data_IF_501822560959
#
_entry.id   IF_501822560959
#
_cell.length_a   1.000
_cell.length_b   1.000
_cell.length_c   1.000
_cell.angle_alpha   90.00
_cell.angle_beta   90.00
_cell.angle_gamma   90.00
#
_symmetry.space_group_name_H-M   'P 1'
#
loop_
_entity.id
_entity.type
_entity.pdbx_description
1 polymer ?
#
# COMPACT_ATOMS: atom_id res chain seq x y z
N UNK A 1 -13.84 -3.91 21.56
CA UNK A 1 -12.92 -4.98 20.49
C UNK A 1 -12.30 -3.95 19.85
N UNK A 2 -10.61 -3.50 20.37
CA UNK A 2 -10.04 -2.90 20.45
C UNK A 2 -9.11 -3.40 18.87
N UNK A 3 -8.82 -2.40 17.69
CA UNK A 3 -7.94 -2.51 16.69
C UNK A 3 -7.10 -1.43 16.63
N UNK A 4 -5.93 -2.04 17.14
CA UNK A 4 -4.59 -1.30 16.74
C UNK A 4 -4.36 -1.27 15.55
N UNK A 5 -4.53 -1.85 14.85
CA UNK A 5 -4.09 -1.85 13.37
C UNK A 5 -4.68 -0.78 12.98
N UNK A 6 -5.76 0.17 13.03
CA UNK A 6 -6.46 1.17 12.74
C UNK A 6 -6.01 2.38 12.72
N UNK A 7 -5.01 2.73 14.07
CA UNK A 7 -4.18 3.94 14.30
C UNK A 7 -2.75 3.58 13.68
N UNK A 8 -2.25 2.44 13.65
CA UNK A 8 -1.01 2.24 12.41
C UNK A 8 -1.19 3.02 11.20
N UNK A 9 -2.38 2.08 10.90
CA UNK A 9 -2.29 2.29 9.26
C UNK A 9 -2.59 3.82 9.25
N UNK A 10 -3.47 4.75 9.78
CA UNK A 10 -3.91 5.41 10.07
C UNK A 10 -2.13 6.32 10.11
N UNK A 11 -1.88 6.14 10.71
CA UNK A 11 -0.21 7.02 11.13
C UNK A 11 0.13 6.74 9.64
N UNK A 12 0.75 5.57 9.31
CA UNK A 12 1.24 5.39 8.24
C UNK A 12 1.01 6.34 6.49
N UNK A 13 -0.47 6.16 6.56
CA UNK A 13 -1.51 6.95 5.41
C UNK A 13 -1.13 8.49 5.40
N UNK A 14 -0.79 8.94 6.54
CA UNK A 14 -0.68 10.31 6.83
C UNK A 14 0.11 10.84 6.36
N UNK A 15 1.29 9.78 6.98
CA UNK A 15 2.75 9.78 6.46
C UNK A 15 3.05 10.13 4.78
N UNK A 16 2.15 8.58 4.24
CA UNK A 16 2.07 8.76 2.84
C UNK A 16 1.93 10.26 2.38
N UNK A 17 0.45 10.69 2.83
CA UNK A 17 0.06 12.23 2.10
C UNK A 17 1.00 13.30 2.11
N UNK A 18 1.38 13.37 3.57
CA UNK A 18 2.36 14.50 3.61
C UNK A 18 3.46 13.97 2.55
N UNK A 19 3.83 13.02 2.20
CA UNK A 19 5.15 13.04 1.39
C UNK A 19 4.70 12.92 -0.47
N UNK A 20 3.33 12.49 -0.36
CA UNK A 20 3.21 12.87 -1.66
C UNK A 20 2.75 14.59 -1.70
N UNK A 21 2.47 15.22 -1.11
CA UNK A 21 2.32 16.67 -0.98
C UNK A 21 3.57 17.10 -1.31
N UNK A 22 4.43 17.21 -0.52
CA UNK A 22 5.74 17.97 -0.90
C UNK A 22 6.42 17.34 -2.07
N UNK A 23 6.49 16.20 -2.72
CA UNK A 23 6.74 15.45 -3.83
C UNK A 23 6.80 16.60 -4.96
N UNK A 24 7.11 17.25 -5.52
CA UNK A 24 7.15 17.60 -7.31
C UNK A 24 7.01 16.23 -8.03
N UNK A 25 6.16 16.52 -9.00
CA UNK A 25 6.12 15.71 -10.40
C UNK A 25 7.97 15.32 -11.05
N UNK A 26 8.80 15.88 -11.30
CA UNK A 26 9.82 15.51 -11.13
C UNK A 26 11.01 14.54 -10.14
N UNK A 27 10.58 14.95 -9.08
CA UNK A 27 10.66 14.23 -8.04
C UNK A 27 10.38 12.40 -7.86
N UNK A 28 8.65 12.16 -8.32
CA UNK A 28 7.69 11.23 -8.59
C UNK A 28 8.80 10.18 -9.39
N UNK A 29 8.89 11.04 -10.67
CA UNK A 29 9.82 10.17 -11.89
C UNK A 29 11.33 9.76 -11.73
N UNK A 30 11.96 10.23 -10.25
CA UNK A 30 13.41 9.83 -10.03
C UNK A 30 13.52 8.13 -9.75
N UNK A 31 14.61 7.50 -10.13
CA UNK A 31 14.66 6.06 -10.34
C UNK A 31 15.13 5.63 -8.87
N UNK A 32 14.80 4.81 -7.86
CA UNK A 32 15.21 4.08 -6.99
C UNK A 32 15.74 3.03 -7.20
N UNK A 33 15.68 2.29 -8.52
CA UNK A 33 16.69 1.24 -9.01
C UNK A 33 16.02 0.15 -8.82
N UNK A 34 16.34 -1.06 -9.63
CA UNK A 34 15.32 -2.46 -10.43
C UNK A 34 14.40 -1.93 -11.01
N UNK A 35 14.67 -0.63 -11.98
CA UNK A 35 13.55 -0.28 -13.04
C UNK A 35 12.29 0.84 -12.47
N UNK A 36 12.29 0.85 -10.92
CA UNK A 36 11.41 1.18 -10.30
C UNK A 36 11.90 2.82 -10.20
N UNK A 37 10.65 3.72 -9.96
CA UNK A 37 10.78 5.07 -9.94
C UNK A 37 9.85 5.40 -8.30
N UNK A 38 10.13 6.39 -7.72
CA UNK A 38 8.95 6.29 -7.20
C UNK A 38 7.80 6.52 -7.31
N UNK A 39 7.40 6.96 -8.07
CA UNK A 39 5.76 6.80 -8.79
C UNK A 39 5.42 5.38 -8.64
N UNK A 40 6.28 4.43 -9.63
CA UNK A 40 6.28 2.96 -9.18
C UNK A 40 5.98 1.77 -8.46
N UNK A 41 6.68 3.03 -6.92
CA UNK A 41 6.68 2.24 -5.65
C UNK A 41 5.36 2.61 -5.18
N UNK A 42 4.97 4.16 -5.06
CA UNK A 42 3.47 4.17 -4.94
C UNK A 42 2.59 3.52 -5.13
N UNK A 43 2.49 3.18 -6.88
CA UNK A 43 1.50 2.14 -7.84
C UNK A 43 1.17 1.45 -7.38
N UNK A 44 2.83 0.50 -6.92
CA UNK A 44 2.55 -0.79 -6.09
C UNK A 44 2.09 -0.98 -4.72
N UNK A 45 1.81 0.45 -3.98
CA UNK A 45 1.63 0.57 -2.73
C UNK A 45 -0.21 0.40 -3.07
N UNK A 46 -0.81 1.33 -4.18
CA UNK A 46 -2.27 1.47 -4.61
C UNK A 46 -2.30 -0.05 -4.89
N UNK A 47 -1.85 -1.02 -5.62
CA UNK A 47 -2.47 -2.22 -6.66
C UNK A 47 -2.39 -3.00 -4.97
N UNK A 48 -1.26 -3.40 -4.08
CA UNK A 48 -1.67 -4.46 -2.94
C UNK A 48 -2.91 -3.62 -2.43
N UNK A 49 -2.82 -2.92 -1.74
CA UNK A 49 -4.28 -2.32 -0.69
C UNK A 49 -5.21 -2.62 -1.71
N UNK A 50 -5.16 -2.25 -2.72
CA UNK A 50 -6.50 -2.72 -3.54
C UNK A 50 -6.98 -4.12 -3.75
N UNK A 51 -6.51 -4.78 -4.04
CA UNK A 51 -6.30 -6.38 -4.33
C UNK A 51 -6.76 -6.65 -2.41
N UNK A 52 -6.06 -6.34 -1.62
CA UNK A 52 -6.75 -6.67 -0.23
C UNK A 52 -7.84 -6.20 0.08
N UNK A 53 -9.07 -4.55 -0.48
CA UNK A 53 -9.85 -4.82 -0.52
C UNK A 53 -10.91 -5.78 -0.86
N UNK A 54 -10.64 -5.94 -2.39
CA UNK A 54 -11.28 -6.86 -3.19
C UNK A 54 -11.62 -8.25 -2.56
N UNK A 55 -10.18 -8.95 -1.86
CA UNK A 55 -10.12 -10.07 -1.69
C UNK A 55 -11.19 -9.75 -0.02
N UNK A 56 -11.28 -8.78 0.71
CA UNK A 56 -12.19 -8.72 1.79
C UNK A 56 -13.57 -8.73 1.37
N UNK A 57 -13.97 -8.20 0.19
CA UNK A 57 -15.37 -8.04 -0.08
C UNK A 57 -15.37 -9.51 -0.97
N UNK A 58 -14.90 -10.27 -1.24
CA UNK A 58 -15.14 -11.57 -1.64
C UNK A 58 -15.03 -12.41 -0.39
N UNK A 59 -14.56 -12.60 0.55
CA UNK A 59 -14.06 -13.15 2.02
C UNK A 59 -15.94 -12.41 2.57
N UNK A 60 -15.87 -11.19 2.67
CA UNK A 60 -17.58 -10.86 3.00
C UNK A 60 -18.57 -12.08 2.24
N UNK A 61 -18.85 -12.25 0.94
CA UNK A 61 -19.71 -12.95 0.61
C UNK A 61 -19.77 -14.59 0.59
N UNK A 62 -18.28 -15.03 0.40
CA UNK A 62 -18.52 -16.35 0.75
C UNK A 62 -17.63 -16.79 1.65
N UNK A 63 -17.30 -16.28 2.49
CA UNK A 63 -16.06 -16.66 3.78
C UNK A 63 -14.88 -16.62 3.80
N UNK A 64 -13.85 -16.07 4.84
CA UNK A 64 -12.55 -16.14 4.60
C UNK A 64 -11.63 -17.37 4.75
N UNK A 65 -10.66 -17.59 3.53
CA UNK A 65 -9.65 -18.35 3.36
C UNK A 65 -8.59 -17.62 3.19
N UNK A 66 -7.51 -18.99 3.25
CA UNK A 66 -6.49 -18.36 2.20
C UNK A 66 -6.55 -18.14 1.12
N UNK A 67 -5.56 -17.25 0.80
CA UNK A 67 -5.49 -16.49 -0.75
C UNK A 67 -4.12 -16.30 -1.04
N UNK A 68 -3.00 -17.25 -1.63
CA UNK A 68 -1.62 -17.28 -1.45
C UNK A 68 -1.75 -16.23 -3.05
N UNK A 69 -0.33 -15.66 -3.21
CA UNK A 69 -0.23 -15.19 -4.61
C UNK A 69 1.30 -15.05 -4.83
N UNK A 70 1.22 -15.46 -5.82
CA UNK A 70 2.92 -15.33 -6.22
C UNK A 70 3.80 -13.79 -6.57
N UNK A 71 4.08 -13.26 -5.76
CA UNK A 71 4.14 -11.77 -5.39
C UNK A 71 5.20 -11.37 -6.27
N UNK A 72 6.53 -12.00 -7.07
CA UNK A 72 7.59 -11.69 -7.68
C UNK A 72 6.41 -11.28 -8.89
N UNK A 73 6.21 -12.56 -9.72
CA UNK A 73 5.63 -12.95 -10.78
C UNK A 73 4.46 -11.67 -10.54
N UNK A 74 3.69 -11.21 -9.87
CA UNK A 74 2.91 -10.18 -10.05
C UNK A 74 2.98 -8.98 -9.98
N UNK A 75 4.03 -8.09 -9.23
CA UNK A 75 5.17 -7.39 -9.38
C UNK A 75 5.46 -7.19 -10.66
N UNK A 76 6.33 -8.03 -11.12
CA UNK A 76 7.09 -7.92 -12.57
C UNK A 76 6.00 -8.02 -13.52
N UNK A 77 5.16 -8.33 -13.57
CA UNK A 77 4.25 -8.08 -14.45
C UNK A 77 3.53 -7.00 -15.19
N UNK A 78 3.42 -6.50 -13.47
CA UNK A 78 2.58 -5.33 -13.24
C UNK A 78 3.42 -4.07 -13.46
N UNK A 79 4.80 -4.32 -13.75
CA UNK A 79 6.03 -3.04 -13.68
C UNK A 79 5.91 -2.15 -15.04
N UNK A 80 5.60 -2.74 -15.76
CA UNK A 80 5.42 -2.27 -17.21
C UNK A 80 3.95 -1.48 -17.06
N UNK A 81 2.78 -1.34 -16.76
CA UNK A 81 2.04 -1.24 -16.71
C UNK A 81 1.68 0.06 -15.43
N UNK A 82 2.09 -0.03 -14.41
CA UNK A 82 2.85 0.80 -13.60
C UNK A 82 3.16 1.90 -13.99
N UNK A 83 4.42 1.45 -14.87
CA UNK A 83 5.37 2.71 -15.64
C UNK A 83 4.85 3.82 -16.37
N UNK A 84 3.41 2.98 -17.19
CA UNK A 84 2.45 3.96 -17.30
C UNK A 84 1.29 4.68 -16.92
N UNK A 85 1.72 4.65 -15.90
CA UNK A 85 0.53 5.72 -15.16
C UNK A 85 1.21 6.79 -14.97
N UNK A 86 0.86 7.99 -15.49
CA UNK A 86 1.26 9.26 -15.05
C UNK A 86 2.04 9.39 -13.21
N UNK A 87 2.84 10.17 -13.48
CA UNK A 87 3.44 9.87 -11.69
C UNK A 87 2.53 11.19 -10.59
N UNK A 88 2.18 11.75 -11.20
CA UNK A 88 0.31 12.25 -9.92
C UNK A 88 -0.30 11.99 -10.21
N UNK A 89 -0.80 10.69 -11.00
CA UNK A 89 -1.74 10.09 -10.59
C UNK A 89 -1.23 8.75 -9.93
N UNK A 90 -0.55 8.02 -10.07
CA UNK A 90 0.21 7.12 -9.13
C UNK A 90 0.65 7.68 -7.86
N UNK A 91 0.68 8.97 -7.37
CA UNK A 91 0.60 9.25 -6.37
C UNK A 91 -0.66 9.21 -5.15
N UNK A 92 -1.58 9.89 -6.06
CA UNK A 92 -2.88 9.85 -5.65
C UNK A 92 -3.33 8.74 -5.24
N UNK A 93 -3.22 7.88 -6.48
CA UNK A 93 -4.08 6.37 -6.47
C UNK A 93 -3.76 5.68 -5.39
N UNK A 94 -2.54 5.85 -4.52
CA UNK A 94 -1.81 5.44 -3.25
C UNK A 94 -2.37 5.80 -2.10
N UNK A 95 -2.82 7.46 -2.54
CA UNK A 95 -3.67 8.07 -0.98
C UNK A 95 -5.09 6.80 -0.96
N UNK A 96 -5.59 7.56 -2.31
CA UNK A 96 -7.41 6.82 -2.20
C UNK A 96 -7.51 5.57 -1.88
N UNK A 97 -6.40 4.76 -2.65
CA UNK A 97 -6.42 2.96 -2.23
C UNK A 97 -5.62 2.89 -0.47
N UNK A 98 -5.11 3.70 0.04
CA UNK A 98 -5.13 3.34 1.28
C UNK A 98 -6.24 4.00 2.05
N UNK A 99 -6.63 4.27 1.99
CA UNK A 99 -7.83 5.48 2.54
C UNK A 99 -9.33 4.37 2.47
N UNK A 100 -9.29 3.77 1.57
CA UNK A 100 -10.37 2.50 1.04
C UNK A 100 -10.18 1.89 1.66
N UNK A 101 -9.34 1.31 1.93
CA UNK A 101 -8.77 0.24 2.77
C UNK A 101 -8.54 -0.27 4.14
N UNK A 102 -8.08 1.73 4.48
CA UNK A 102 -7.98 1.65 6.06
C UNK A 102 -9.74 1.71 6.24
N UNK A 103 -10.56 1.92 5.84
CA UNK A 103 -11.92 2.24 6.02
C UNK A 103 -12.52 0.90 5.81
N UNK A 104 -12.35 0.14 4.68
CA UNK A 104 -13.07 -1.14 5.27
C UNK A 104 -12.67 -1.80 6.20
N UNK A 105 -10.95 -2.07 6.64
CA UNK A 105 -10.75 -2.44 7.90
C UNK A 105 -11.60 -1.85 9.29
N UNK A 106 -11.98 -0.75 9.27
CA UNK A 106 -12.27 0.18 10.53
C UNK A 106 -13.40 -0.21 10.74
N UNK A 107 -14.47 -0.48 9.49
CA UNK A 107 -15.84 -0.53 9.72
C UNK A 107 -16.06 -2.25 9.99
N UNK A 108 -15.48 -3.02 9.82
CA UNK A 108 -15.57 -4.31 9.42
C UNK A 108 -16.23 -4.73 10.58
N UNK A 109 -17.24 -5.97 10.61
CA UNK A 109 -17.41 -6.39 11.79
C UNK A 109 -16.58 -7.34 12.72
N UNK A 110 -17.01 -7.43 13.97
CA UNK A 110 -15.52 -7.65 14.59
C UNK A 110 -15.39 -9.61 14.33
N UNK A 111 -16.09 -10.28 14.41
CA UNK A 111 -16.60 -11.33 13.45
C UNK A 111 -15.52 -11.78 12.39
N UNK A 112 -15.88 -10.90 12.01
CA UNK A 112 -15.19 -10.96 10.31
C UNK A 112 -12.99 -10.70 10.65
N UNK A 113 -13.09 -9.82 11.41
CA UNK A 113 -11.34 -9.32 11.75
C UNK A 113 -10.65 -10.57 12.58
N UNK A 114 -11.55 -11.27 13.25
CA UNK A 114 -11.10 -12.19 14.12
C UNK A 114 -10.43 -13.81 13.02
N UNK A 115 -11.81 -14.02 12.04
CA UNK A 115 -11.41 -14.75 10.92
C UNK A 115 -10.14 -14.42 9.96
N UNK A 116 -9.96 -12.93 9.85
CA UNK A 116 -8.47 -12.72 9.03
C UNK A 116 -7.79 -13.22 9.49
N UNK A 117 -7.63 -12.94 11.12
CA UNK A 117 -6.48 -12.87 12.41
C UNK A 117 -6.36 -14.51 12.62
N UNK A 118 -7.54 -15.12 12.28
CA UNK A 118 -7.11 -16.55 12.58
C UNK A 118 -6.13 -17.14 11.19
N UNK A 119 -5.40 -16.40 10.06
CA UNK A 119 -4.79 -16.92 9.11
C UNK A 119 -3.77 -16.42 9.09
N UNK A 120 -3.16 -15.94 10.33
CA UNK A 120 -2.01 -16.03 11.08
C UNK A 120 -1.13 -14.91 9.86
N UNK A 121 -1.88 -13.90 8.67
CA UNK A 121 -1.18 -12.82 8.09
C UNK A 121 -1.61 -11.70 8.54
N UNK A 122 -0.59 -10.83 9.60
CA UNK A 122 -0.56 -9.82 10.42
C UNK A 122 -0.53 -9.07 9.10
N UNK A 123 -0.13 -9.08 7.62
CA UNK A 123 -0.19 -7.41 6.91
C UNK A 123 -1.45 -7.46 6.12
N UNK A 124 -2.19 -8.66 6.36
CA UNK A 124 -3.74 -8.32 5.65
C UNK A 124 -4.50 -7.02 6.79
N UNK A 125 -4.47 -6.92 7.91
CA UNK A 125 -4.92 -5.91 8.65
C UNK A 125 -3.58 -4.79 9.13
N UNK A 126 -2.61 -5.01 9.14
CA UNK A 126 -1.42 -4.05 9.42
C UNK A 126 -1.20 -3.35 7.76
N UNK A 127 -1.68 -2.87 7.14
CA UNK A 127 -1.30 -2.43 5.88
C UNK A 127 -0.22 -1.40 6.09
N UNK A 128 0.28 -0.45 7.09
CA UNK A 128 1.19 0.20 7.31
C UNK A 128 2.23 -0.54 7.96
N UNK A 129 2.41 -1.48 7.59
CA UNK A 129 3.70 -2.45 7.59
C UNK A 129 4.61 -2.37 5.93
N UNK A 130 3.54 -2.58 5.13
CA UNK A 130 3.94 -2.41 3.76
C UNK A 130 4.16 -0.79 3.28
N UNK A 131 3.15 -0.14 3.63
CA UNK A 131 3.38 1.40 3.53
C UNK A 131 4.86 1.64 4.15
N UNK A 132 5.31 1.63 5.27
CA UNK A 132 6.04 1.81 6.06
C UNK A 132 7.49 1.37 5.06
N UNK A 133 7.64 -0.01 4.64
CA UNK A 133 8.65 -0.18 3.92
C UNK A 133 8.98 0.49 2.79
N UNK A 134 8.42 0.94 1.98
CA UNK A 134 8.36 1.61 1.01
C UNK A 134 8.64 3.02 1.77
N UNK A 135 7.67 3.84 1.92
CA UNK A 135 8.12 5.10 2.61
C UNK A 135 9.38 5.02 3.10
N UNK A 136 9.88 4.64 3.63
CA UNK A 136 11.19 4.38 4.62
C UNK A 136 12.09 4.25 3.43
N UNK A 137 12.43 3.38 2.27
CA UNK A 137 12.92 3.45 1.08
C UNK A 137 12.86 4.55 0.51
N UNK A 138 11.75 5.50 -0.01
CA UNK A 138 12.01 6.63 -0.80
C UNK A 138 12.64 7.75 0.01
N UNK A 139 12.14 7.61 1.30
CA UNK A 139 12.78 8.85 2.40
C UNK A 139 14.06 8.68 2.50
N UNK A 140 14.68 7.93 2.35
CA UNK A 140 16.01 7.47 2.46
C UNK A 140 17.02 7.78 1.13
N UNK A 141 16.24 7.54 0.17
CA UNK A 141 16.71 7.64 -1.21
C UNK A 141 16.75 9.28 -1.14
N UNK A 142 15.77 10.14 -1.04
CA UNK A 142 15.76 10.99 -1.12
C UNK A 142 16.49 12.15 -0.30
N UNK A 143 16.95 11.55 1.20
CA UNK A 143 17.75 12.03 2.19
C UNK A 143 19.21 11.94 1.62
N UNK A 144 19.61 10.57 0.81
CA UNK A 144 20.69 10.08 0.45
C UNK A 144 21.36 11.23 -0.74
N UNK A 145 20.20 11.95 -1.72
CA UNK A 145 20.51 12.12 -2.72
C UNK A 145 20.56 13.68 -2.34
N UNK A 146 20.19 14.53 -1.36
CA UNK A 146 20.46 15.70 -1.05
C UNK A 146 21.65 15.59 -0.05
N UNK A 147 22.27 14.72 0.05
CA UNK A 147 23.79 14.79 0.92
C UNK A 147 25.10 14.44 -0.80
N UNK A 148 24.42 14.06 -1.41
CA UNK A 148 24.93 14.15 -2.92
C UNK A 148 25.90 15.61 -3.55
#
# INVERSE_FOLDING_TARGET
MERPFVAENAKERERLRSLVERLTDKELSLPLGYGWTIAVALAHLSFWDQRILFLMRKWKKSGVEPSSVDIEVTNDSLLSLWLAIPPRKAANLAISCAEAIDRELEEAPSDFITEIEGLGEKFRLYRSIHRKLHLDQIEEFLSSKDKS
#
